data_IF_117749317798
#
_entry.id   IF_117749317798
#
_cell.length_a   1.000
_cell.length_b   1.000
_cell.length_c   1.000
_cell.angle_alpha   90.00
_cell.angle_beta   90.00
_cell.angle_gamma   90.00
#
_symmetry.space_group_name_H-M   'P 1'
#
loop_
_entity.id
_entity.type
_entity.pdbx_description
1 polymer ?
#
# COMPACT_ATOMS: atom_id res chain seq x y z
N UNK A 1 11.23 -31.96 36.37
CA UNK A 1 10.24 -30.76 36.75
C UNK A 1 10.20 -29.57 35.75
N UNK A 2 8.85 -29.57 35.57
CA UNK A 2 8.18 -28.84 34.72
C UNK A 2 8.39 -27.30 34.54
N UNK A 3 9.29 -26.06 33.50
CA UNK A 3 9.60 -25.23 34.02
C UNK A 3 8.33 -24.67 33.10
N UNK A 4 7.58 -23.45 34.18
CA UNK A 4 6.77 -22.71 33.01
C UNK A 4 7.22 -21.76 32.39
N UNK A 5 6.70 -22.04 30.69
CA UNK A 5 6.70 -21.23 29.98
C UNK A 5 5.69 -19.95 30.02
N UNK A 6 7.08 -18.48 30.08
CA UNK A 6 6.54 -17.38 29.98
C UNK A 6 5.21 -17.37 29.18
N UNK A 7 4.07 -16.84 29.48
CA UNK A 7 3.14 -16.00 28.41
C UNK A 7 3.88 -15.42 26.99
N UNK A 8 4.85 -15.10 27.25
CA UNK A 8 5.69 -14.03 25.72
C UNK A 8 5.78 -14.78 24.76
N UNK A 9 6.56 -16.06 24.92
CA UNK A 9 7.07 -17.62 24.40
C UNK A 9 5.91 -17.73 23.35
N UNK A 10 4.40 -17.17 23.79
CA UNK A 10 3.25 -18.26 22.63
C UNK A 10 2.90 -17.27 22.14
N UNK A 11 3.69 -16.39 21.84
CA UNK A 11 3.25 -15.04 20.84
C UNK A 11 4.11 -15.34 19.62
N UNK A 12 3.24 -15.27 18.66
CA UNK A 12 4.49 -15.72 17.22
C UNK A 12 5.39 -15.12 17.12
N UNK A 13 6.61 -15.56 16.30
CA UNK A 13 7.60 -14.59 16.33
C UNK A 13 7.57 -13.57 15.16
N UNK A 14 6.03 -13.48 14.40
CA UNK A 14 5.95 -13.25 13.22
C UNK A 14 5.38 -11.36 13.63
N UNK A 15 4.75 -11.45 14.94
CA UNK A 15 4.76 -10.14 15.58
C UNK A 15 6.09 -8.80 15.94
N UNK A 16 7.58 -9.45 15.55
CA UNK A 16 8.17 -9.19 15.92
C UNK A 16 8.60 -7.92 14.86
N UNK A 17 8.23 -7.98 13.35
CA UNK A 17 8.38 -7.14 12.21
C UNK A 17 7.72 -6.12 11.62
N UNK A 18 6.34 -6.29 12.33
CA UNK A 18 5.04 -5.95 12.34
C UNK A 18 4.96 -3.92 12.35
N UNK A 19 6.15 -3.45 12.51
CA UNK A 19 6.04 -1.74 12.98
C UNK A 19 5.97 -1.14 10.97
N UNK A 20 7.07 -2.00 9.72
CA UNK A 20 7.23 -1.61 8.64
C UNK A 20 6.25 -2.01 7.72
N UNK A 21 5.06 -2.33 7.82
CA UNK A 21 3.87 -2.18 6.86
C UNK A 21 2.61 -1.27 7.64
N UNK A 22 2.77 -0.90 8.67
CA UNK A 22 1.38 -0.38 9.34
C UNK A 22 0.51 0.33 7.91
N UNK A 23 1.18 1.47 7.47
CA UNK A 23 0.84 2.81 6.48
C UNK A 23 -0.19 1.58 5.16
N UNK A 24 1.18 0.80 4.61
CA UNK A 24 0.29 -0.01 3.67
C UNK A 24 -0.48 -0.78 4.04
N UNK A 25 -0.96 -1.45 5.10
CA UNK A 25 -1.82 -1.82 5.43
C UNK A 25 -2.97 -0.30 5.65
N UNK A 26 -2.94 0.69 6.37
CA UNK A 26 -3.81 1.19 6.32
C UNK A 26 -4.15 1.79 4.82
N UNK A 27 -2.97 2.18 4.15
CA UNK A 27 -3.62 2.77 2.92
C UNK A 27 -4.61 1.35 2.10
N UNK A 28 -4.21 0.47 2.35
CA UNK A 28 -4.88 -0.40 1.61
C UNK A 28 -6.72 -0.92 2.19
N UNK A 29 -6.37 -0.46 3.45
CA UNK A 29 -7.74 -0.62 4.23
C UNK A 29 -8.81 0.78 3.56
N UNK A 30 -8.22 1.87 3.59
CA UNK A 30 -8.64 3.41 3.19
C UNK A 30 -8.74 3.61 1.36
N UNK A 31 -8.26 2.19 0.80
CA UNK A 31 -8.23 2.39 -0.57
C UNK A 31 -9.71 2.98 -1.47
N UNK A 32 -10.52 2.42 -0.97
CA UNK A 32 -12.21 2.42 -1.20
C UNK A 32 -12.52 3.89 -1.17
N UNK A 33 -11.87 4.19 0.24
CA UNK A 33 -12.71 5.87 0.48
C UNK A 33 -11.96 6.82 0.25
N UNK A 34 -10.75 6.32 -0.58
CA UNK A 34 -9.99 7.73 -1.53
C UNK A 34 -10.81 8.05 -2.90
N UNK A 35 -10.44 6.42 -3.43
CA UNK A 35 -10.66 6.42 -4.54
C UNK A 35 -12.56 5.88 -5.24
N UNK A 36 -13.31 5.68 -4.66
CA UNK A 36 -14.52 5.29 -5.01
C UNK A 36 -14.65 3.33 -5.23
N UNK A 37 -15.91 2.99 -5.04
CA UNK A 37 -15.67 1.18 -5.46
C UNK A 37 -15.10 0.89 -7.15
N UNK A 38 -15.43 1.73 -7.95
CA UNK A 38 -15.17 1.72 -9.48
C UNK A 38 -14.08 1.44 -9.62
N UNK A 39 -13.39 2.71 -9.22
CA UNK A 39 -11.55 2.86 -9.95
C UNK A 39 -11.09 1.60 -8.85
N UNK A 40 -11.15 1.57 -7.71
CA UNK A 40 -10.80 0.20 -6.62
C UNK A 40 -10.86 -1.54 -7.16
N UNK A 41 -12.08 -1.16 -7.60
CA UNK A 41 -11.75 -2.78 -8.90
C UNK A 41 -10.82 -2.96 -10.31
N UNK A 42 -10.93 -1.65 -10.41
CA UNK A 42 -9.26 -1.28 -11.45
C UNK A 42 -8.00 -1.40 -11.00
N UNK A 43 -7.87 -0.47 -9.57
CA UNK A 43 -6.31 -0.10 -9.39
C UNK A 43 -6.21 -0.91 -8.30
N UNK A 44 -5.09 -1.60 -7.98
CA UNK A 44 -4.91 -1.88 -6.27
C UNK A 44 -3.62 -1.82 -5.80
N UNK A 45 -3.33 -1.50 -4.78
CA UNK A 45 -2.05 -1.06 -4.43
C UNK A 45 -1.58 -2.33 -3.90
N UNK A 46 -0.28 -2.77 -4.21
CA UNK A 46 1.13 -3.57 -4.19
C UNK A 46 2.03 -3.25 -2.79
N UNK A 47 2.66 -2.33 -2.77
CA UNK A 47 3.11 -1.83 -2.16
C UNK A 47 3.70 -0.35 -1.68
N UNK A 48 3.89 -0.09 -0.64
CA UNK A 48 4.59 1.16 -0.38
C UNK A 48 5.85 1.19 0.14
N UNK A 49 7.13 1.28 -0.15
CA UNK A 49 8.15 1.28 0.27
C UNK A 49 8.99 3.05 0.06
N UNK A 50 10.07 2.91 0.89
CA UNK A 50 11.22 4.44 0.66
C UNK A 50 12.46 3.87 -0.24
N UNK A 51 12.77 5.00 -0.91
CA UNK A 51 13.61 4.22 -2.42
C UNK A 51 14.37 5.63 -2.08
N UNK A 52 15.57 5.89 -1.52
CA UNK A 52 16.37 7.22 -1.84
C UNK A 52 15.46 8.78 -1.63
N UNK A 53 15.34 8.09 0.24
CA UNK A 53 14.50 8.78 1.29
C UNK A 53 12.86 9.70 0.29
N UNK A 54 12.30 8.95 -0.62
CA UNK A 54 11.26 9.06 -1.59
C UNK A 54 10.24 7.81 -1.03
N UNK A 55 8.86 8.37 -1.00
CA UNK A 55 8.13 7.10 -0.32
C UNK A 55 7.10 6.78 -1.87
N UNK A 56 7.62 5.94 -2.15
CA UNK A 56 7.03 4.93 -3.57
C UNK A 56 6.13 3.92 -3.59
N UNK A 57 4.90 4.48 -3.70
CA UNK A 57 3.80 3.69 -3.91
C UNK A 57 3.80 3.00 -5.28
N UNK A 58 3.41 1.46 -4.90
CA UNK A 58 3.49 0.72 -6.64
C UNK A 58 1.88 -0.04 -6.64
N UNK A 59 1.27 0.50 -7.82
CA UNK A 59 -0.62 0.34 -7.95
C UNK A 59 -0.09 -0.40 -9.10
N UNK A 60 -0.99 -1.59 -8.93
CA UNK A 60 -1.44 -2.54 -10.64
C UNK A 60 -2.23 -2.20 -10.52
N UNK A 61 -2.64 -2.02 -11.95
CA UNK A 61 -3.91 -2.01 -12.93
C UNK A 61 -4.34 -3.04 -13.93
N UNK A 62 -5.59 -3.62 -13.42
CA UNK A 62 -6.41 -4.72 -14.41
C UNK A 62 -6.65 -4.57 -15.92
N UNK A 63 -6.60 -2.90 -15.98
CA UNK A 63 -7.04 -2.35 -17.27
C UNK A 63 -5.51 -1.94 -18.11
N UNK A 64 -5.65 -2.57 -19.81
CA UNK A 64 -4.66 -2.71 -20.50
C UNK A 64 -3.99 -0.88 -20.91
N UNK A 65 -4.53 0.10 -20.25
CA UNK A 65 -4.02 1.49 -20.88
C UNK A 65 -3.31 1.86 -19.68
N UNK A 66 -2.02 1.51 -19.32
CA UNK A 66 -1.49 1.64 -18.28
C UNK A 66 -0.89 3.09 -18.68
N UNK A 67 -0.99 3.88 -19.80
CA UNK A 67 -0.45 5.00 -20.44
C UNK A 67 -1.15 6.37 -19.64
N UNK A 68 -2.75 6.33 -19.55
CA UNK A 68 -3.60 7.02 -19.40
C UNK A 68 -3.42 7.06 -17.68
N UNK A 69 -3.31 5.91 -17.06
CA UNK A 69 -3.24 6.05 -15.64
C UNK A 69 -1.84 6.54 -15.54
N UNK A 70 -0.51 6.30 -16.20
CA UNK A 70 0.48 7.05 -15.49
C UNK A 70 0.47 8.69 -16.09
N UNK A 71 -0.37 8.61 -17.10
CA UNK A 71 -0.90 10.46 -16.70
C UNK A 71 -1.49 10.95 -15.19
N UNK A 72 -2.12 9.88 -15.06
CA UNK A 72 -3.07 10.20 -13.63
C UNK A 72 -2.33 10.07 -12.58
N UNK A 73 -0.89 10.02 -12.67
CA UNK A 73 -0.27 9.82 -11.54
C UNK A 73 -0.47 10.97 -10.44
N UNK A 74 0.12 11.89 -10.78
CA UNK A 74 0.20 12.99 -10.26
C UNK A 74 -1.67 13.13 -9.50
N UNK A 75 -2.71 13.24 -9.79
CA UNK A 75 -3.86 13.09 -9.44
C UNK A 75 -4.06 12.18 -8.40
N UNK A 76 -3.99 10.98 -8.68
CA UNK A 76 -4.11 9.97 -7.55
C UNK A 76 -2.71 9.88 -6.36
N UNK A 77 -1.85 10.81 -6.33
CA UNK A 77 -0.60 11.10 -5.53
C UNK A 77 -1.59 11.84 -4.84
N UNK A 78 -1.84 12.79 -5.26
CA UNK A 78 -2.79 14.15 -4.63
C UNK A 78 -3.98 13.88 -3.93
N UNK A 79 -4.78 12.92 -4.85
CA UNK A 79 -6.16 12.84 -3.84
C UNK A 79 -5.62 11.67 -2.23
N UNK A 80 -4.50 10.79 -2.56
CA UNK A 80 -4.01 10.22 -1.53
C UNK A 80 -3.44 11.29 -0.12
N UNK A 81 -2.68 12.16 -0.67
CA UNK A 81 -1.85 13.12 0.43
C UNK A 81 -3.07 13.95 0.91
N UNK A 82 -4.05 14.50 0.00
CA UNK A 82 -5.43 15.11 0.54
C UNK A 82 -5.95 14.36 1.57
N UNK A 83 -6.40 13.12 1.23
CA UNK A 83 -7.07 11.88 2.21
C UNK A 83 -6.26 12.09 3.64
N UNK A 84 -4.85 12.24 3.74
CA UNK A 84 -3.76 12.06 5.01
C UNK A 84 -4.08 13.26 5.21
N UNK A 85 -3.89 14.24 4.54
CA UNK A 85 -2.89 15.90 5.16
C UNK A 85 -1.75 15.75 5.56
N UNK A 86 -1.11 15.04 4.86
CA UNK A 86 0.25 14.98 5.02
C UNK A 86 1.21 14.07 3.34
N UNK A 87 2.35 14.61 3.09
CA UNK A 87 2.92 13.95 2.15
C UNK A 87 2.82 12.64 2.19
N UNK A 88 1.96 11.77 1.95
CA UNK A 88 1.98 10.17 2.34
C UNK A 88 2.77 9.06 1.47
N UNK A 89 2.47 9.82 0.42
CA UNK A 89 3.68 9.38 -1.21
C UNK A 89 3.81 10.25 -2.12
N UNK A 90 5.06 10.17 -2.39
CA UNK A 90 6.11 10.84 -3.45
C UNK A 90 5.68 10.58 -4.61
N UNK A 91 6.33 9.26 -4.97
CA UNK A 91 6.19 8.78 -6.28
C UNK A 91 5.09 7.01 -6.64
N UNK A 92 4.26 7.86 -8.08
CA UNK A 92 3.78 6.10 -8.51
C UNK A 92 3.80 5.76 -9.03
N UNK A 93 4.55 4.33 -9.36
CA UNK A 93 4.39 3.72 -10.01
C UNK A 93 3.25 2.47 -10.63
N UNK A 94 3.20 2.52 -11.65
CA UNK A 94 2.37 1.32 -12.01
C UNK A 94 2.93 0.54 -12.53
N UNK A 95 2.48 -1.06 -12.19
CA UNK A 95 2.22 -2.27 -13.02
C UNK A 95 1.53 -2.91 -13.81
N UNK A 96 1.86 -3.50 -14.84
CA UNK A 96 0.86 -4.60 -15.20
C UNK A 96 0.23 -5.45 -14.43
N UNK A 97 -0.92 -6.39 -14.52
CA UNK A 97 -1.23 -7.67 -13.77
C UNK A 97 -0.17 -8.16 -14.59
N UNK A 98 0.17 -9.31 -13.99
CA UNK A 98 0.70 -10.67 -14.93
C UNK A 98 -0.23 -11.89 -15.12
N UNK A 99 -1.88 -11.76 -14.74
CA UNK A 99 -2.13 -12.77 -15.19
C UNK A 99 -3.33 -12.26 -16.08
N UNK A 100 -2.90 -13.23 -17.09
CA UNK A 100 -4.35 -13.40 -17.56
C UNK A 100 -4.93 -14.66 -17.30
#
# INVERSE_FOLDING_TARGET
MYKPKKISSFIPKIIGSSKKNNKLIELKANWENIFGVEFSKKCYVTSLREINKKKVLTIISCESDLLELSYSSESIKNKINTFYSYEFVDIIKFKKSLQL
#
